data_IF_964014151450
#
_entry.id   IF_964014151450
#
_cell.length_a   1.000
_cell.length_b   1.000
_cell.length_c   1.000
_cell.angle_alpha   90.00
_cell.angle_beta   90.00
_cell.angle_gamma   90.00
#
_symmetry.space_group_name_H-M   'P 1'
#
loop_
_entity.id
_entity.type
_entity.pdbx_description
1 polymer ?
#
# COMPACT_ATOMS: atom_id res chain seq x y z
N UNK A 1 14.66 40.43 -33.83
CA UNK A 1 14.21 40.39 -32.44
C UNK A 1 12.85 40.37 -32.77
N UNK A 2 12.12 39.37 -31.46
CA UNK A 2 12.46 39.41 -29.73
C UNK A 2 11.69 38.29 -29.79
N UNK A 3 12.64 37.59 -28.94
CA UNK A 3 12.34 36.38 -28.09
C UNK A 3 11.74 35.66 -27.78
N UNK A 4 12.18 34.44 -28.11
CA UNK A 4 11.88 33.09 -28.11
C UNK A 4 11.01 33.04 -26.45
N UNK A 5 10.05 32.37 -25.91
CA UNK A 5 9.31 31.97 -25.27
C UNK A 5 9.80 30.92 -24.75
N UNK A 6 11.29 30.53 -24.22
CA UNK A 6 11.35 29.37 -23.42
C UNK A 6 10.68 28.90 -22.37
N UNK A 7 9.55 28.23 -22.99
CA UNK A 7 8.92 27.81 -21.54
C UNK A 7 9.77 26.65 -20.87
N UNK A 8 9.75 26.28 -20.08
CA UNK A 8 10.58 25.88 -18.76
C UNK A 8 10.94 24.51 -19.21
N UNK A 9 12.00 24.26 -19.44
CA UNK A 9 12.75 22.87 -19.91
C UNK A 9 12.67 22.03 -18.89
N UNK A 10 11.81 22.02 -17.95
CA UNK A 10 12.04 21.38 -16.55
C UNK A 10 10.90 20.43 -15.58
N UNK A 11 9.49 20.32 -16.54
CA UNK A 11 8.66 19.44 -15.99
C UNK A 11 8.12 18.01 -16.90
N UNK A 12 8.86 17.57 -17.47
CA UNK A 12 8.30 16.67 -18.42
C UNK A 12 8.56 14.97 -17.21
N UNK A 13 7.87 14.21 -17.01
CA UNK A 13 7.40 12.97 -16.48
C UNK A 13 8.41 12.13 -17.17
N UNK A 14 9.09 11.52 -16.43
CA UNK A 14 10.24 10.37 -16.25
C UNK A 14 9.02 9.07 -17.00
N UNK A 15 8.29 8.78 -16.35
CA UNK A 15 7.53 8.19 -17.02
C UNK A 15 6.11 8.62 -16.70
N UNK A 16 4.44 8.16 -17.45
CA UNK A 16 3.28 8.14 -17.27
C UNK A 16 2.71 6.61 -17.44
N UNK A 17 1.78 6.70 -16.19
CA UNK A 17 1.06 5.30 -16.13
C UNK A 17 -0.22 6.06 -16.78
N UNK A 18 -1.03 5.67 -17.95
CA UNK A 18 -2.20 6.14 -18.13
C UNK A 18 -3.22 5.25 -17.32
N UNK A 19 -4.38 6.17 -17.21
CA UNK A 19 -6.09 6.21 -16.75
C UNK A 19 -5.87 5.01 -15.31
N UNK A 20 -4.86 4.94 -14.95
CA UNK A 20 -4.87 3.85 -13.46
C UNK A 20 -6.27 4.36 -12.23
N UNK A 21 -6.43 3.30 -12.21
CA UNK A 21 -7.84 3.07 -11.27
C UNK A 21 -7.20 3.74 -9.58
N UNK A 22 -7.76 4.51 -9.04
CA UNK A 22 -7.43 4.89 -7.97
C UNK A 22 -8.58 5.02 -6.71
N UNK A 23 -8.79 3.58 -5.97
CA UNK A 23 -9.45 3.29 -4.98
C UNK A 23 -10.01 4.87 -3.66
N UNK A 24 -8.66 5.14 -3.43
CA UNK A 24 -8.67 6.10 -2.21
C UNK A 24 -7.42 7.34 -2.26
N UNK A 25 -7.90 8.30 -2.96
CA UNK A 25 -8.99 9.17 -3.53
C UNK A 25 -9.65 8.45 -4.83
N UNK A 26 -11.24 8.19 -4.58
CA UNK A 26 -11.77 7.20 -5.83
C UNK A 26 -11.76 8.16 -6.94
N UNK A 27 -10.95 7.59 -8.30
CA UNK A 27 -11.49 8.60 -9.42
C UNK A 27 -9.74 7.66 -10.67
N UNK A 28 -10.05 8.08 -11.61
CA UNK A 28 -9.36 7.58 -12.71
C UNK A 28 -8.05 8.71 -12.89
N UNK A 29 -6.93 8.27 -12.78
CA UNK A 29 -5.89 9.23 -12.88
C UNK A 29 -4.81 8.18 -14.09
N UNK A 30 -4.27 9.30 -14.69
CA UNK A 30 -2.64 9.25 -14.75
C UNK A 30 -1.86 9.66 -14.13
N UNK A 31 -0.89 8.69 -13.81
CA UNK A 31 -0.07 8.82 -12.30
C UNK A 31 1.38 9.24 -13.25
N UNK A 32 1.64 10.72 -13.28
CA UNK A 32 3.05 10.56 -14.23
C UNK A 32 4.21 10.62 -12.46
N UNK A 33 5.83 10.39 -12.52
CA UNK A 33 6.27 10.20 -12.08
C UNK A 33 7.42 11.25 -12.56
N UNK A 34 7.80 12.07 -11.75
CA UNK A 34 8.80 13.60 -12.28
C UNK A 34 9.88 12.86 -11.10
N UNK A 35 11.26 13.94 -11.37
CA UNK A 35 12.73 13.60 -10.75
C UNK A 35 12.35 13.83 -9.19
N UNK A 36 11.59 14.60 -8.72
CA UNK A 36 11.13 14.66 -7.40
C UNK A 36 9.56 14.85 -6.60
N UNK A 37 8.50 14.48 -7.77
CA UNK A 37 7.53 14.41 -6.95
C UNK A 37 6.96 13.34 -7.65
N UNK A 38 5.38 12.83 -8.08
CA UNK A 38 4.87 12.21 -7.98
C UNK A 38 3.30 12.84 -8.76
N UNK A 39 2.91 12.88 -9.43
CA UNK A 39 1.42 14.01 -10.09
C UNK A 39 0.62 12.71 -10.58
N UNK A 40 -0.77 13.31 -9.92
CA UNK A 40 -2.10 12.24 -10.40
C UNK A 40 -2.71 13.32 -10.71
N UNK A 41 -2.78 12.83 -12.08
CA UNK A 41 -3.62 13.60 -13.31
C UNK A 41 -5.03 13.41 -13.43
N UNK A 42 -6.31 13.75 -13.15
CA UNK A 42 -7.40 13.39 -13.19
C UNK A 42 -8.43 14.70 -14.26
N UNK A 43 -9.14 13.71 -14.42
CA UNK A 43 -9.73 14.89 -15.04
C UNK A 43 -10.35 16.31 -14.23
N UNK A 44 -10.94 16.15 -13.61
CA UNK A 44 -11.45 17.46 -12.37
C UNK A 44 -10.10 18.05 -11.06
N UNK A 45 -9.43 17.23 -11.00
CA UNK A 45 -8.74 17.39 -10.15
C UNK A 45 -7.55 16.56 -10.43
N UNK A 46 -6.03 16.86 -9.89
CA UNK A 46 -4.91 16.42 -9.68
C UNK A 46 -4.39 17.06 -8.48
N UNK A 47 -2.99 15.71 -8.28
CA UNK A 47 -2.24 16.33 -6.93
C UNK A 47 -1.03 15.93 -7.41
N UNK A 48 -0.09 17.39 -6.68
CA UNK A 48 1.34 17.18 -6.41
C UNK A 48 1.88 16.45 -5.35
N UNK A 49 2.60 15.54 -5.63
CA UNK A 49 3.13 14.88 -4.36
C UNK A 49 4.48 14.64 -4.02
N UNK A 50 5.23 15.61 -3.32
CA UNK A 50 6.47 15.32 -2.98
C UNK A 50 6.93 13.95 -2.54
N UNK A 51 8.19 13.67 -2.76
CA UNK A 51 8.69 12.10 -2.86
C UNK A 51 9.38 12.31 -1.55
N UNK A 52 9.22 13.22 -0.83
CA UNK A 52 9.67 13.79 0.87
C UNK A 52 8.61 13.31 1.31
N UNK A 53 7.12 13.31 1.15
CA UNK A 53 6.55 12.96 1.74
C UNK A 53 5.79 11.23 1.83
N UNK A 54 6.91 10.74 0.98
CA UNK A 54 6.58 9.58 1.14
C UNK A 54 6.86 8.60 2.10
N UNK A 55 6.46 7.82 2.98
CA UNK A 55 6.75 7.17 4.06
C UNK A 55 6.82 5.65 3.33
N UNK A 56 6.00 5.36 2.97
CA UNK A 56 6.29 3.65 2.80
C UNK A 56 5.10 3.10 1.12
N UNK A 57 5.67 2.49 0.36
CA UNK A 57 4.83 1.85 -0.08
C UNK A 57 4.39 0.51 -0.15
N UNK A 58 3.11 0.24 -0.31
CA UNK A 58 3.01 -1.25 0.02
C UNK A 58 2.75 -2.18 -1.91
N UNK A 59 3.07 -2.85 -1.71
CA UNK A 59 2.81 -3.84 -3.09
C UNK A 59 2.13 -5.00 -2.46
N UNK A 60 0.73 -5.18 -2.58
CA UNK A 60 -0.36 -5.96 -1.90
C UNK A 60 -1.34 -6.83 -3.23
N UNK A 61 -1.10 -8.61 -3.40
CA UNK A 61 -2.03 -8.97 -4.18
C UNK A 61 -3.20 -9.25 -3.64
N UNK A 62 -4.15 -8.72 -4.65
CA UNK A 62 -5.65 -9.56 -3.94
C UNK A 62 -5.79 -11.18 -4.53
N UNK A 63 -5.84 -12.08 -3.64
CA UNK A 63 -6.37 -13.39 -3.95
C UNK A 63 -7.51 -13.29 -4.52
N UNK A 64 -7.84 -14.66 -5.34
CA UNK A 64 -8.76 -14.98 -6.33
C UNK A 64 -9.47 -13.52 -7.00
N UNK A 65 -8.75 -12.90 -7.33
CA UNK A 65 -8.97 -10.98 -8.29
C UNK A 65 -7.87 -10.73 -9.47
N UNK A 66 -8.09 -10.58 -10.29
CA UNK A 66 -6.90 -9.87 -10.80
C UNK A 66 -6.17 -8.83 -11.14
N UNK A 67 -6.25 -8.17 -9.58
CA UNK A 67 -5.43 -6.99 -9.12
C UNK A 67 -4.89 -6.99 -8.19
N UNK A 68 -4.01 -6.15 -8.02
CA UNK A 68 -2.69 -5.78 -7.35
C UNK A 68 -2.81 -4.82 -6.51
N UNK A 69 -3.22 -4.08 -5.19
CA UNK A 69 -2.97 -2.55 -4.61
C UNK A 69 -1.67 -2.38 -4.63
N UNK A 70 -1.61 -1.10 -4.80
CA UNK A 70 -0.18 -0.65 -4.37
C UNK A 70 -0.86 0.88 -3.49
N UNK A 71 -0.37 0.78 -2.65
CA UNK A 71 -0.44 1.97 -1.46
C UNK A 71 0.47 2.19 -1.25
N UNK A 72 0.51 3.81 -1.57
CA UNK A 72 1.49 5.01 -0.97
C UNK A 72 1.48 5.62 0.46
N UNK A 73 1.82 5.45 1.06
CA UNK A 73 2.02 5.97 2.18
C UNK A 73 2.55 7.37 2.71
N UNK A 74 1.57 8.40 2.88
CA UNK A 74 1.79 9.62 2.85
C UNK A 74 2.08 10.27 4.34
N UNK A 75 3.34 11.30 4.35
CA UNK A 75 3.26 12.24 5.69
C UNK A 75 4.03 13.78 5.55
N UNK A 76 3.46 15.02 5.21
CA UNK A 76 1.72 14.53 5.52
C UNK A 76 0.85 14.42 4.49
N UNK A 77 -0.03 14.03 4.68
CA UNK A 77 -1.73 13.47 4.18
C UNK A 77 -1.99 14.50 3.02
N UNK A 78 -2.44 14.32 1.86
CA UNK A 78 -2.75 14.84 0.60
C UNK A 78 -4.33 15.35 1.11
N UNK A 79 -4.82 16.69 0.64
CA UNK A 79 -6.39 17.37 1.25
C UNK A 79 -7.08 16.79 -0.60
N UNK A 80 -7.84 16.72 -0.15
CA UNK A 80 -9.34 17.00 -0.94
C UNK A 80 -10.50 17.91 -0.48
N UNK A 81 -10.80 19.15 -0.43
CA UNK A 81 -11.83 19.54 -0.19
C UNK A 81 -11.69 19.51 1.85
N UNK A 82 -12.22 18.75 2.36
CA UNK A 82 -11.85 18.71 3.75
C UNK A 82 -11.37 17.44 3.98
N UNK A 83 -11.52 16.50 3.41
CA UNK A 83 -10.81 15.15 3.88
C UNK A 83 -9.34 15.33 3.26
N UNK A 84 -8.32 14.98 4.53
CA UNK A 84 -7.51 14.58 4.62
C UNK A 84 -6.83 12.83 4.13
N UNK A 85 -6.11 12.21 2.87
CA UNK A 85 -6.11 11.34 2.56
C UNK A 85 -4.21 11.07 3.05
N UNK A 86 -4.23 10.02 3.79
CA UNK A 86 -2.96 9.57 4.69
C UNK A 86 -1.89 8.64 3.66
N UNK A 87 -3.12 7.69 2.83
CA UNK A 87 -2.96 6.44 1.77
C UNK A 87 -3.87 6.68 0.37
N UNK A 88 -2.68 6.41 -0.73
CA UNK A 88 -3.68 6.77 -1.96
C UNK A 88 -3.29 5.16 -2.06
N UNK A 89 -4.41 4.61 -2.53
CA UNK A 89 -4.99 3.12 -2.87
C UNK A 89 -4.87 2.89 -4.66
N UNK A 90 -4.15 2.72 -5.21
CA UNK A 90 -3.90 2.14 -6.78
C UNK A 90 -4.14 0.87 -6.82
N UNK A 91 -4.91 0.83 -7.90
CA UNK A 91 -5.31 -0.76 -8.66
C UNK A 91 -5.00 -1.10 -9.92
N UNK A 92 -3.89 -1.83 -9.79
CA UNK A 92 -3.53 -2.34 -11.25
C UNK A 92 -4.16 -3.59 -11.69
N UNK A 93 -4.29 -4.06 -12.74
CA UNK A 93 -4.62 -5.39 -13.40
C UNK A 93 -2.92 -6.36 -13.20
N UNK A 94 -3.33 -7.69 -12.07
CA UNK A 94 -1.78 -8.25 -11.76
C UNK A 94 -1.37 -8.27 -13.14
N UNK A 95 -2.02 -9.12 -14.49
CA UNK A 95 -1.51 -9.70 -15.21
C UNK A 95 -1.08 -8.82 -16.38
N UNK A 96 -0.85 -7.31 -16.18
CA UNK A 96 -1.36 -6.73 -17.69
C UNK A 96 0.49 -6.35 -17.43
N UNK A 97 1.02 -6.76 -19.02
CA UNK A 97 2.65 -6.57 -19.22
C UNK A 97 2.37 -5.39 -19.93
N UNK A 98 3.30 -4.16 -19.64
CA UNK A 98 4.01 -3.01 -19.94
C UNK A 98 5.77 -3.26 -20.66
N UNK A 99 5.82 -2.48 -21.93
CA UNK A 99 7.18 -2.14 -22.21
C UNK A 99 7.24 -0.90 -22.16
N UNK A 100 8.21 0.13 -21.64
CA UNK A 100 8.53 1.42 -21.24
C UNK A 100 9.97 1.81 -21.12
N UNK A 101 9.99 2.57 -21.78
CA UNK A 101 11.40 3.43 -21.47
C UNK A 101 11.46 4.96 -20.48
N UNK A 102 12.37 4.94 -19.98
CA UNK A 102 11.99 6.40 -18.79
C UNK A 102 12.79 7.31 -20.21
N UNK A 103 12.17 9.05 -19.80
CA UNK A 103 12.37 9.82 -20.46
C UNK A 103 13.65 10.62 -19.25
N UNK A 104 14.81 9.91 -19.11
CA UNK A 104 15.68 10.32 -18.75
C UNK A 104 17.25 10.03 -19.59
N UNK A 105 17.77 11.67 -19.15
CA UNK A 105 18.94 11.67 -20.04
C UNK A 105 20.36 10.58 -19.42
N UNK A 106 21.31 9.99 -20.41
CA UNK A 106 22.07 9.22 -20.09
C UNK A 106 22.63 9.90 -18.74
N UNK A 107 22.80 11.32 -18.77
CA UNK A 107 24.27 11.42 -17.88
C UNK A 107 23.70 11.52 -16.64
N UNK A 108 22.18 12.55 -16.50
CA UNK A 108 21.47 11.81 -15.13
C UNK A 108 21.07 10.21 -14.26
N UNK A 109 20.94 9.19 -15.37
CA UNK A 109 21.04 7.91 -15.01
C UNK A 109 22.09 7.77 -14.88
N UNK A 110 23.26 7.83 -15.16
CA UNK A 110 24.69 7.31 -14.99
C UNK A 110 25.06 7.92 -13.90
N UNK A 111 24.73 9.08 -13.47
CA UNK A 111 25.01 9.84 -12.19
C UNK A 111 24.11 10.11 -10.90
N UNK A 112 23.25 10.06 -10.82
CA UNK A 112 22.33 10.24 -10.28
C UNK A 112 21.65 8.67 -9.50
N UNK A 113 21.11 8.16 -10.76
CA UNK A 113 20.24 6.65 -11.11
C UNK A 113 20.74 5.86 -11.06
N UNK A 114 21.98 5.24 -11.34
CA UNK A 114 22.77 4.12 -12.52
C UNK A 114 22.31 2.72 -11.59
N UNK A 115 21.81 2.70 -9.69
CA UNK A 115 22.35 1.77 -9.16
C UNK A 115 20.03 1.37 -9.07
N UNK A 116 19.72 2.81 -9.44
CA UNK A 116 18.36 3.04 -8.72
C UNK A 116 17.40 2.58 -9.73
N UNK A 117 17.81 3.06 -11.21
CA UNK A 117 16.95 3.10 -12.62
C UNK A 117 17.66 1.98 -13.67
N UNK A 118 16.34 1.95 -14.73
CA UNK A 118 17.06 1.32 -15.98
C UNK A 118 16.78 2.13 -16.98
N UNK A 119 17.32 2.20 -18.03
CA UNK A 119 16.51 2.86 -19.04
C UNK A 119 14.92 2.62 -19.52
N UNK A 120 15.17 0.93 -19.53
CA UNK A 120 13.68 0.72 -20.19
C UNK A 120 13.70 -0.70 -19.05
N UNK A 121 11.94 -1.04 -19.11
CA UNK A 121 11.24 -1.98 -18.16
C UNK A 121 10.54 -2.74 -19.31
N UNK A 122 10.57 -3.84 -19.26
CA UNK A 122 9.63 -4.99 -19.73
C UNK A 122 9.42 -5.80 -18.29
N UNK A 123 7.39 -6.22 -18.51
CA UNK A 123 7.46 -6.82 -17.38
C UNK A 123 5.65 -6.41 -16.99
N UNK A 124 5.26 -6.62 -15.50
CA UNK A 124 4.06 -6.59 -15.21
C UNK A 124 4.21 -5.19 -14.35
N UNK A 125 3.10 -4.15 -15.04
CA UNK A 125 3.00 -3.11 -14.93
C UNK A 125 3.07 -3.00 -13.28
N UNK A 126 2.21 -3.33 -12.27
CA UNK A 126 2.56 -3.39 -10.57
C UNK A 126 3.70 -3.19 -10.19
N UNK A 127 4.44 -4.20 -10.65
CA UNK A 127 6.41 -4.63 -10.47
C UNK A 127 7.21 -3.38 -10.76
N UNK A 128 6.86 -2.90 -12.41
CA UNK A 128 7.59 -1.90 -13.04
C UNK A 128 7.48 -0.53 -12.34
N UNK A 129 6.19 -0.19 -12.37
CA UNK A 129 5.64 0.78 -10.83
C UNK A 129 6.38 0.51 -9.99
N UNK A 130 6.13 0.15 -8.77
CA UNK A 130 6.81 0.11 -7.74
C UNK A 130 8.67 0.54 -7.99
N UNK A 131 8.82 -0.27 -8.91
CA UNK A 131 10.52 0.00 -8.91
C UNK A 131 10.68 1.24 -9.37
N UNK A 132 9.75 1.71 -10.27
CA UNK A 132 10.66 3.00 -10.73
C UNK A 132 9.81 3.91 -9.22
N UNK A 133 9.09 4.10 -9.07
CA UNK A 133 8.22 4.79 -7.70
C UNK A 133 9.86 4.86 -6.90
N UNK A 134 10.19 3.54 -6.25
CA UNK A 134 11.16 3.33 -5.49
C UNK A 134 12.66 3.81 -6.14
N UNK A 135 13.20 3.94 -6.94
CA UNK A 135 14.23 4.45 -7.54
C UNK A 135 14.04 5.85 -7.59
N UNK A 136 12.95 6.42 -7.76
CA UNK A 136 13.00 8.34 -8.23
C UNK A 136 13.35 8.53 -6.53
N UNK A 137 12.25 8.13 -5.79
CA UNK A 137 11.46 8.34 -4.27
C UNK A 137 12.61 7.91 -3.12
N UNK A 138 13.48 6.75 -3.20
CA UNK A 138 13.82 5.94 -2.27
C UNK A 138 13.18 5.48 -1.50
N UNK A 139 11.78 5.22 -1.33
CA UNK A 139 11.37 4.93 -0.44
C UNK A 139 11.19 3.08 -0.43
N UNK A 140 10.97 2.45 0.73
CA UNK A 140 10.64 1.34 1.06
C UNK A 140 9.60 0.48 0.15
N UNK A 141 9.43 -0.34 0.00
CA UNK A 141 8.63 -1.23 -0.85
C UNK A 141 8.10 -2.47 0.18
N UNK A 142 6.93 -2.33 0.72
CA UNK A 142 6.66 -3.50 1.69
C UNK A 142 5.97 -4.72 0.94
N UNK A 143 6.21 -5.75 0.74
CA UNK A 143 5.31 -7.21 0.32
C UNK A 143 4.41 -7.45 1.32
N UNK A 144 3.91 -8.55 1.17
CA UNK A 144 3.28 -9.62 1.70
C UNK A 144 4.46 -10.24 2.86
N UNK A 145 3.78 -10.87 3.70
CA UNK A 145 4.80 -11.29 4.47
C UNK A 145 4.63 -13.38 4.65
N UNK A 146 4.85 -13.80 5.69
CA UNK A 146 4.69 -15.29 5.69
C UNK A 146 3.12 -15.60 5.78
N UNK A 147 2.32 -14.43 6.26
CA UNK A 147 0.92 -14.80 6.18
C UNK A 147 0.78 -15.73 5.06
N UNK A 148 -0.45 -17.00 5.70
CA UNK A 148 -1.47 -17.45 4.15
C UNK A 148 -2.56 -17.03 4.86
N UNK A 149 -3.44 -17.07 3.92
CA UNK A 149 -4.87 -17.28 4.69
C UNK A 149 -5.44 -18.85 3.96
N UNK A 150 -6.26 -19.14 4.77
CA UNK A 150 -7.37 -20.84 4.55
C UNK A 150 -7.06 -20.92 2.92
N UNK A 151 -7.05 -19.86 1.77
CA UNK A 151 -7.15 -20.15 0.46
C UNK A 151 -5.87 -19.57 -0.27
N UNK A 152 -4.54 -19.66 1.23
CA UNK A 152 -3.38 -19.89 0.16
C UNK A 152 -3.29 -18.17 -0.41
N UNK A 153 -3.83 -17.33 -0.10
CA UNK A 153 -4.07 -15.94 -0.19
C UNK A 153 -3.26 -15.28 0.63
N UNK A 154 -2.87 -14.20 0.90
CA UNK A 154 -2.23 -12.72 1.68
C UNK A 154 -2.62 -12.24 2.83
N UNK A 155 -4.57 -12.05 2.84
CA UNK A 155 -5.32 -11.49 3.04
C UNK A 155 -6.20 -12.01 3.67
N UNK A 156 -6.89 -12.04 4.75
CA UNK A 156 -8.44 -12.43 5.35
C UNK A 156 -9.69 -11.19 4.27
N UNK A 157 -10.64 -12.07 4.50
CA UNK A 157 -11.74 -11.22 4.49
C UNK A 157 -12.42 -10.94 5.42
N UNK A 158 -12.87 -9.17 5.58
CA UNK A 158 -13.52 -8.63 7.23
C UNK A 158 -14.38 -7.30 6.40
N UNK A 159 -14.77 -7.22 7.54
CA UNK A 159 -15.16 -5.68 7.59
C UNK A 159 -14.89 -4.91 8.44
N UNK A 160 -14.74 -3.47 8.21
CA UNK A 160 -14.66 -2.79 9.41
C UNK A 160 -15.92 -1.67 9.08
N UNK A 161 -15.97 -1.56 10.35
CA UNK A 161 -17.75 -0.63 10.17
C UNK A 161 -18.48 -1.43 9.39
N UNK A 162 -19.02 -0.64 8.53
CA UNK A 162 -20.32 -0.77 7.36
C UNK A 162 -19.36 -0.96 5.92
N UNK A 163 -17.72 -1.10 5.88
CA UNK A 163 -17.21 -1.05 4.57
C UNK A 163 -16.55 -2.72 5.03
N UNK A 164 -17.02 -3.61 3.97
CA UNK A 164 -16.32 -4.95 3.32
C UNK A 164 -15.01 -4.59 3.02
N UNK A 165 -13.96 -5.16 3.27
CA UNK A 165 -12.26 -4.96 2.74
C UNK A 165 -11.65 -6.08 2.63
N UNK A 166 -10.04 -6.01 3.01
CA UNK A 166 -9.40 -7.32 2.98
C UNK A 166 -8.36 -6.50 4.18
N UNK A 167 -7.89 -7.68 4.79
CA UNK A 167 -7.11 -7.46 6.05
C UNK A 167 -5.90 -7.62 5.87
N UNK A 168 -4.61 -7.11 5.46
CA UNK A 168 -3.57 -7.70 5.34
C UNK A 168 -2.75 -8.03 6.10
N UNK A 169 -2.46 -9.18 7.33
CA UNK A 169 -1.38 -9.17 7.99
C UNK A 169 0.21 -9.11 7.38
N UNK A 170 0.85 -8.06 7.87
CA UNK A 170 2.00 -7.96 7.20
C UNK A 170 2.98 -7.93 8.52
N UNK A 171 4.49 -8.01 7.90
CA UNK A 171 5.61 -8.14 9.01
C UNK A 171 5.44 -7.08 10.47
N UNK A 172 5.06 -6.09 10.15
CA UNK A 172 5.59 -4.96 11.10
C UNK A 172 3.63 -4.26 11.29
N UNK A 173 2.57 -4.72 10.72
CA UNK A 173 1.67 -4.30 11.00
C UNK A 173 0.40 -5.18 9.90
N UNK A 174 -0.97 -4.71 10.33
CA UNK A 174 -2.18 -5.19 10.01
C UNK A 174 -2.64 -3.70 9.05
N UNK A 175 -2.82 -4.15 7.56
CA UNK A 175 -3.71 -3.11 6.62
C UNK A 175 -4.75 -3.40 5.87
N UNK A 176 -5.72 -2.69 6.52
CA UNK A 176 -7.49 -2.86 6.04
C UNK A 176 -7.52 -2.41 4.71
N UNK A 177 -8.37 -2.60 3.69
CA UNK A 177 -7.70 -2.12 2.25
C UNK A 177 -8.97 -2.68 1.84
N UNK A 178 -9.90 -1.63 0.58
CA UNK A 178 -9.21 -0.70 -0.04
C UNK A 178 -9.87 1.04 1.00
N UNK A 179 -11.06 0.86 1.76
CA UNK A 179 -11.78 1.37 2.30
C UNK A 179 -12.15 1.56 3.91
N UNK A 180 -12.33 1.91 4.59
CA UNK A 180 -11.18 3.09 4.63
C UNK A 180 -9.82 2.52 4.62
N UNK A 181 -8.85 3.00 4.44
CA UNK A 181 -7.34 2.22 4.43
C UNK A 181 -7.02 3.06 5.59
N UNK A 182 -6.82 1.32 6.27
CA UNK A 182 -6.48 1.77 8.17
C UNK A 182 -4.98 0.91 8.23
N UNK A 183 -4.09 1.24 8.26
CA UNK A 183 -2.93 1.04 8.93
C UNK A 183 -2.44 0.96 9.99
N UNK A 184 -2.12 -0.01 10.95
CA UNK A 184 -2.06 -0.30 12.44
C UNK A 184 -0.57 -1.01 12.53
N UNK A 185 0.09 -0.10 12.83
CA UNK A 185 1.22 -0.66 13.24
C UNK A 185 2.04 -1.96 14.59
N UNK A 186 2.35 -2.67 14.51
CA UNK A 186 2.22 -3.91 15.50
C UNK A 186 2.60 -3.57 16.60
N UNK A 187 3.73 -2.01 16.90
CA UNK A 187 4.21 -1.49 18.05
C UNK A 187 3.20 -0.64 18.41
N UNK A 188 1.75 -0.48 17.96
CA UNK A 188 1.12 0.69 18.45
C UNK A 188 0.41 0.21 19.14
N UNK A 189 0.15 -1.83 18.68
CA UNK A 189 -1.13 -2.71 19.02
C UNK A 189 -0.62 -2.67 21.30
N UNK A 190 -1.78 -2.72 21.54
CA UNK A 190 -2.02 -2.87 22.93
C UNK A 190 -2.18 -4.38 23.44
N UNK A 191 -3.26 -5.14 22.48
CA UNK A 191 -3.71 -6.05 22.86
C UNK A 191 -4.64 -6.95 21.52
N UNK A 192 -5.08 -8.28 21.29
CA UNK A 192 -5.78 -8.36 20.23
C UNK A 192 -7.02 -9.85 20.89
N UNK A 193 -8.09 -9.35 20.37
CA UNK A 193 -8.78 -10.63 20.83
C UNK A 193 -9.56 -10.90 19.61
N UNK A 194 -10.05 -12.29 19.94
CA UNK A 194 -11.15 -13.10 18.78
C UNK A 194 -12.48 -13.17 19.67
N UNK A 195 -13.19 -12.68 18.84
CA UNK A 195 -14.37 -12.42 19.64
C UNK A 195 -15.16 -13.53 18.78
N UNK A 196 -15.65 -14.69 19.53
CA UNK A 196 -16.85 -15.62 19.07
C UNK A 196 -18.41 -15.23 19.36
N UNK A 197 -18.99 -15.08 18.16
CA UNK A 197 -20.36 -15.15 18.40
C UNK A 197 -21.13 -16.58 19.64
N UNK A 198 -21.36 -15.70 20.67
CA UNK A 198 -21.89 -16.80 21.67
C UNK A 198 -23.55 -16.94 21.27
N UNK A 199 -24.23 -17.98 21.17
CA UNK A 199 -25.75 -18.43 21.16
C UNK A 199 -26.78 -17.82 20.17
N UNK A 200 -26.80 -18.07 19.10
CA UNK A 200 -28.01 -17.43 18.13
C UNK A 200 -28.15 -18.43 16.83
N UNK A 201 -28.30 -20.00 16.65
CA UNK A 201 -28.19 -20.37 15.39
C UNK A 201 -27.50 -19.89 14.15
N UNK A 202 -27.25 -18.69 13.97
CA UNK A 202 -27.01 -18.56 12.59
C UNK A 202 -25.51 -17.87 12.47
N UNK A 203 -24.22 -17.90 13.51
CA UNK A 203 -22.85 -17.73 13.04
C UNK A 203 -21.59 -18.25 13.55
N UNK A 204 -21.68 -19.84 13.39
CA UNK A 204 -20.89 -20.40 13.90
C UNK A 204 -19.55 -20.48 12.84
N UNK A 205 -20.09 -20.17 12.01
CA UNK A 205 -19.05 -19.50 10.64
C UNK A 205 -18.18 -18.63 10.36
N UNK A 206 -18.16 -17.52 11.23
CA UNK A 206 -17.24 -16.19 11.40
C UNK A 206 -16.93 -16.10 12.64
N UNK A 207 -15.99 -15.40 12.94
CA UNK A 207 -15.60 -14.90 14.22
C UNK A 207 -15.06 -13.02 13.93
N UNK A 208 -14.84 -12.59 15.08
CA UNK A 208 -14.67 -11.06 14.88
C UNK A 208 -13.23 -10.88 15.42
N UNK A 209 -12.44 -9.99 14.93
CA UNK A 209 -11.25 -9.75 15.56
C UNK A 209 -11.28 -8.08 16.02
N UNK A 210 -11.20 -7.45 17.60
CA UNK A 210 -10.55 -6.86 17.86
C UNK A 210 -9.33 -6.64 18.21
N UNK A 211 -8.74 -5.36 17.36
CA UNK A 211 -7.74 -4.74 18.25
C UNK A 211 -7.60 -3.36 18.38
N UNK A 212 -7.06 -3.40 19.25
CA UNK A 212 -6.95 -2.26 20.34
C UNK A 212 -5.50 -1.52 20.18
N UNK A 213 -5.32 -0.56 20.35
CA UNK A 213 -4.38 0.27 20.34
C UNK A 213 -3.79 0.57 21.73
N UNK A 214 -2.54 0.70 21.96
CA UNK A 214 -2.05 1.67 23.04
C UNK A 214 -2.75 3.04 23.25
N UNK A 215 -3.17 3.50 22.17
CA UNK A 215 -3.87 4.48 22.74
C UNK A 215 -5.59 4.79 23.11
N UNK A 216 -5.60 3.48 23.44
CA UNK A 216 -7.41 3.04 23.52
C UNK A 216 -8.10 2.84 22.40
N UNK A 217 -7.70 3.41 21.10
CA UNK A 217 -8.37 2.98 20.20
C UNK A 217 -9.04 1.67 19.68
N UNK A 218 -10.05 1.29 19.27
CA UNK A 218 -10.44 0.14 18.89
C UNK A 218 -10.98 0.10 17.09
N UNK A 219 -9.99 -1.16 16.61
CA UNK A 219 -10.55 -1.68 15.53
C UNK A 219 -11.06 -2.98 15.73
N UNK A 220 -12.58 -3.06 15.11
CA UNK A 220 -13.26 -4.31 14.94
C UNK A 220 -13.47 -4.80 13.73
N UNK A 221 -12.96 -5.88 13.52
CA UNK A 221 -13.17 -6.35 11.89
C UNK A 221 -14.04 -7.94 12.24
N UNK A 222 -15.05 -7.63 11.19
CA UNK A 222 -16.18 -8.23 11.13
C UNK A 222 -16.00 -9.09 10.36
N UNK A 223 -17.05 -10.73 10.65
CA UNK A 223 -17.16 -11.33 9.44
C UNK A 223 -15.47 -12.51 8.93
N UNK A 224 -15.60 -12.29 9.24
CA UNK A 224 -13.84 -13.30 9.39
C UNK A 224 -14.42 -14.69 9.08
N UNK A 225 -13.83 -15.15 8.10
CA UNK A 225 -14.23 -17.12 8.49
C UNK A 225 -13.62 -17.69 9.34
N UNK A 226 -14.40 -18.55 9.61
CA UNK A 226 -13.78 -19.03 11.15
C UNK A 226 -12.62 -20.51 10.04
N UNK A 227 -12.36 -20.81 8.98
CA UNK A 227 -10.82 -21.28 8.84
C UNK A 227 -9.90 -20.47 8.68
N UNK A 228 -9.69 -19.30 8.84
CA UNK A 228 -9.26 -18.23 9.43
C UNK A 228 -8.65 -18.21 10.34
N UNK A 229 -8.84 -18.30 11.45
CA UNK A 229 -8.92 -18.65 12.94
C UNK A 229 -7.41 -18.65 12.97
N UNK A 230 -6.86 -19.91 12.78
CA UNK A 230 -5.70 -20.80 13.03
C UNK A 230 -4.75 -20.06 12.40
N UNK A 231 -4.72 -19.74 11.18
CA UNK A 231 -3.32 -18.71 10.58
C UNK A 231 -3.29 -17.38 10.66
N UNK A 232 -4.45 -16.93 11.57
CA UNK A 232 -4.01 -15.14 12.09
C UNK A 232 -3.48 -15.88 13.20
N UNK A 233 -4.01 -16.70 14.56
CA UNK A 233 -3.83 -16.59 15.28
C UNK A 233 -2.16 -17.44 15.54
N UNK A 234 -1.58 -17.94 15.00
CA UNK A 234 -0.07 -18.15 14.29
C UNK A 234 0.40 -17.29 13.86
N UNK A 235 -0.24 -16.46 12.98
CA UNK A 235 0.42 -15.39 12.43
C UNK A 235 1.22 -14.01 13.81
N UNK A 236 -0.14 -13.99 14.75
CA UNK A 236 0.18 -13.38 15.72
C UNK A 236 0.74 -13.16 16.64
N UNK A 237 1.03 -14.44 17.07
CA UNK A 237 1.66 -15.48 17.86
C UNK A 237 2.97 -14.86 17.73
N UNK A 238 3.88 -15.49 16.56
CA UNK A 238 5.07 -15.14 15.78
C UNK A 238 5.15 -13.03 16.13
N UNK A 239 4.32 -12.62 15.40
CA UNK A 239 4.35 -11.39 14.62
C UNK A 239 4.24 -10.17 16.06
N UNK A 240 3.77 -10.70 16.85
CA UNK A 240 3.54 -9.79 18.13
C UNK A 240 4.50 -9.79 19.10
N UNK A 241 4.89 -11.59 19.07
CA UNK A 241 5.96 -11.84 20.12
C UNK A 241 7.35 -11.07 19.87
N UNK A 242 7.75 -11.45 18.25
CA UNK A 242 8.95 -10.81 17.80
C UNK A 242 8.81 -9.22 17.93
N UNK A 243 7.81 -8.51 17.71
CA UNK A 243 7.26 -7.16 18.42
C UNK A 243 8.20 -6.54 19.85
N UNK A 244 7.34 -7.41 20.64
CA UNK A 244 7.37 -7.35 21.94
C UNK A 244 8.98 -7.80 22.01
N UNK A 245 9.68 -8.41 21.91
CA UNK A 245 10.96 -9.14 22.19
C UNK A 245 12.36 -7.83 21.05
N UNK A 246 11.74 -7.25 20.58
CA UNK A 246 12.87 -6.68 19.86
C UNK A 246 12.55 -4.79 20.28
N UNK A 247 11.65 -4.57 21.17
CA UNK A 247 11.44 -3.71 22.38
C UNK A 247 12.65 -3.86 23.41
N UNK A 248 12.86 -4.44 23.54
CA UNK A 248 13.83 -5.07 24.69
C UNK A 248 15.12 -5.88 24.13
N UNK A 249 15.68 -5.23 23.03
CA UNK A 249 16.66 -5.39 22.34
C UNK A 249 17.11 -7.02 22.18
N UNK A 250 16.24 -7.73 22.25
CA UNK A 250 16.19 -9.35 22.06
C UNK A 250 16.03 -8.93 20.45
N UNK A 251 17.27 -8.40 19.54
CA UNK A 251 17.02 -8.96 17.81
C UNK A 251 17.70 -10.82 17.72
N UNK A 252 16.98 -11.06 17.19
CA UNK A 252 17.13 -12.60 16.54
C UNK A 252 18.10 -12.25 15.67
N UNK A 253 19.42 -12.69 15.85
CA UNK A 253 20.54 -13.08 15.49
C UNK A 253 20.58 -14.22 14.76
N UNK A 254 20.31 -14.06 13.61
CA UNK A 254 20.82 -15.37 12.38
C UNK A 254 21.92 -15.14 11.45
#
# INVERSE_FOLDING_TARGET
MSMADVGARGEEAVVTFDGIAILTPRGRYNVELHLSFLRLQGQANGFKIQYSSVVRVFLLPKHNQPHTLVVITLDPPIRKGQTLYPHIVLQFETDNVVDLSLALSEDLLNTKYKERLLTGYKGLINGIFTQILRGLSGSKVTKPGKFRSSQDGYAVKSSLKAEDGLLYPLEKSFFFLPKPPTLILHEEIDYVEFETHAAGTASMHYFDLLIRLKTEQEHLFRNIQRNEYYNLLDFMRLALLSSLLSQFGFNKSA
#
